data_IF_350032579138
#
_entry.id   IF_350032579138
#
_cell.length_a   1.000
_cell.length_b   1.000
_cell.length_c   1.000
_cell.angle_alpha   90.00
_cell.angle_beta   90.00
_cell.angle_gamma   90.00
#
_symmetry.space_group_name_H-M   'P 1'
#
loop_
_entity.id
_entity.type
_entity.pdbx_description
1 polymer ?
#
# COMPACT_ATOMS: atom_id res chain seq x y z
N UNK A 1 -11.72 4.80 19.77
CA UNK A 1 -11.23 6.12 19.19
C UNK A 1 -10.84 6.42 18.04
N UNK A 2 -10.94 7.07 17.09
CA UNK A 2 -11.36 7.07 15.28
C UNK A 2 -9.97 7.79 15.17
N UNK A 3 -9.07 7.72 14.45
CA UNK A 3 -8.26 8.20 13.36
C UNK A 3 -8.78 8.01 12.17
N UNK A 4 -8.80 9.95 11.74
CA UNK A 4 -9.02 10.07 10.53
C UNK A 4 -8.06 9.39 9.60
N UNK A 5 -9.00 8.35 8.45
CA UNK A 5 -8.49 7.68 7.48
C UNK A 5 -9.05 8.13 5.94
N UNK A 6 -8.98 7.68 4.47
CA UNK A 6 -9.29 7.87 3.43
C UNK A 6 -8.65 9.35 2.63
N UNK A 7 -8.49 10.55 3.38
CA UNK A 7 -8.01 11.77 2.49
C UNK A 7 -6.57 11.99 1.84
N UNK A 8 -5.60 10.66 2.27
CA UNK A 8 -4.36 10.62 1.77
C UNK A 8 -3.50 9.80 1.41
N UNK A 9 -4.77 8.94 0.76
CA UNK A 9 -4.28 7.12 0.12
C UNK A 9 -3.51 7.82 -1.14
N UNK A 10 -3.00 7.00 -1.50
CA UNK A 10 -2.22 7.43 -2.81
C UNK A 10 -1.19 6.70 -3.30
N UNK A 11 -1.16 6.59 -4.74
CA UNK A 11 0.40 5.73 -4.84
C UNK A 11 1.38 6.42 -5.97
N UNK A 12 2.79 6.11 -5.95
CA UNK A 12 3.61 6.57 -6.50
C UNK A 12 3.86 5.42 -7.62
N UNK A 13 3.49 6.38 -8.89
CA UNK A 13 3.83 5.29 -10.03
C UNK A 13 5.28 5.72 -10.57
N UNK A 14 6.72 5.20 -11.37
CA UNK A 14 6.99 5.11 -12.52
C UNK A 14 7.86 4.68 -13.61
N UNK A 15 7.63 5.22 -14.38
CA UNK A 15 8.62 4.79 -15.49
C UNK A 15 9.70 3.68 -15.64
N UNK A 16 9.55 2.36 -15.55
CA UNK A 16 10.46 1.50 -15.19
C UNK A 16 11.78 1.52 -15.96
N UNK A 17 11.84 1.72 -17.24
CA UNK A 17 12.39 1.79 -18.42
C UNK A 17 13.37 2.88 -18.25
N UNK A 18 13.68 3.85 -16.81
CA UNK A 18 14.73 4.81 -17.39
C UNK A 18 15.06 4.36 -15.99
N UNK A 19 14.70 3.85 -15.03
CA UNK A 19 15.41 2.62 -13.80
C UNK A 19 16.94 2.29 -14.09
N UNK A 20 18.21 2.46 -13.14
CA UNK A 20 18.07 3.39 -11.96
C UNK A 20 18.23 5.02 -12.31
N UNK A 21 18.83 4.83 -13.90
CA UNK A 21 19.04 6.73 -14.19
C UNK A 21 18.38 7.48 -13.81
N UNK A 22 17.27 7.21 -13.99
CA UNK A 22 16.00 8.67 -14.30
C UNK A 22 15.03 7.97 -13.28
N UNK A 23 14.63 8.91 -12.10
CA UNK A 23 13.46 8.32 -11.70
C UNK A 23 12.40 9.30 -11.81
N UNK A 24 12.22 9.12 -12.85
CA UNK A 24 10.66 10.30 -13.81
C UNK A 24 9.56 9.32 -13.23
N UNK A 25 8.09 9.83 -12.77
CA UNK A 25 7.12 9.30 -12.40
C UNK A 25 5.98 10.25 -11.94
N UNK A 26 4.73 9.39 -11.37
CA UNK A 26 3.62 10.33 -10.97
C UNK A 26 3.33 10.08 -9.62
N UNK A 27 2.97 11.33 -9.24
CA UNK A 27 2.03 10.86 -7.97
C UNK A 27 0.79 10.52 -8.25
N UNK A 28 0.23 9.44 -7.46
CA UNK A 28 -1.43 9.84 -7.84
C UNK A 28 -2.18 9.82 -6.07
N UNK A 29 -2.82 11.13 -6.55
CA UNK A 29 -3.82 11.83 -5.11
C UNK A 29 -5.27 10.84 -5.55
N UNK A 30 -5.83 10.51 -4.08
CA UNK A 30 -7.64 10.76 -3.95
C UNK A 30 -8.57 9.81 -5.38
N UNK A 31 -7.64 8.58 -5.23
CA UNK A 31 -8.49 8.01 -6.30
C UNK A 31 -9.28 6.98 -5.27
N UNK A 32 -10.21 5.95 -5.96
CA UNK A 32 -11.16 4.52 -5.51
C UNK A 32 -10.16 3.46 -4.91
N UNK A 33 -8.72 3.96 -5.33
CA UNK A 33 -7.64 2.95 -4.21
C UNK A 33 -6.54 3.32 -4.99
N UNK A 34 -6.43 2.67 -4.49
CA UNK A 34 -4.50 2.91 -5.24
C UNK A 34 -3.68 1.65 -5.07
N UNK A 35 -2.67 2.14 -6.40
CA UNK A 35 -2.30 0.86 -7.15
C UNK A 35 -1.02 0.32 -6.53
N UNK A 36 -0.87 -1.21 -6.73
CA UNK A 36 0.68 -1.68 -6.60
C UNK A 36 0.95 -2.64 -7.32
N UNK A 37 2.39 -2.71 -8.01
CA UNK A 37 2.35 -4.02 -9.05
C UNK A 37 3.26 -2.98 -9.97
N UNK A 38 2.94 -4.04 -11.37
CA UNK A 38 3.41 -3.40 -12.64
C UNK A 38 2.66 -3.24 -13.70
N UNK A 39 2.21 -2.16 -14.48
CA UNK A 39 0.79 -1.96 -14.97
C UNK A 39 1.75 -1.12 -16.52
N UNK A 40 0.75 -0.23 -17.37
CA UNK A 40 1.73 -0.39 -18.36
C UNK A 40 0.48 1.26 -18.65
N UNK A 41 1.42 2.01 -19.02
CA UNK A 41 1.28 3.79 -19.08
C UNK A 41 1.53 3.71 -20.53
N UNK A 42 0.30 3.69 -22.01
CA UNK A 42 0.82 3.35 -22.89
C UNK A 42 1.57 1.98 -22.79
N UNK A 43 2.75 2.57 -24.26
CA UNK A 43 3.73 1.27 -24.32
C UNK A 43 4.39 1.19 -23.83
N UNK A 44 4.29 2.30 -21.83
CA UNK A 44 5.73 2.19 -20.79
C UNK A 44 5.30 1.23 -19.69
N UNK A 45 6.50 0.83 -19.65
CA UNK A 45 6.11 -0.52 -18.00
C UNK A 45 5.97 0.86 -16.96
N UNK A 46 5.13 0.68 -15.81
CA UNK A 46 5.11 1.09 -14.80
C UNK A 46 5.00 0.12 -13.63
N UNK A 47 5.98 1.03 -12.75
CA UNK A 47 6.07 0.00 -11.32
C UNK A 47 5.85 1.50 -10.49
N UNK A 48 4.46 0.33 -9.56
CA UNK A 48 3.25 1.14 -9.13
C UNK A 48 3.08 0.82 -7.50
N UNK A 49 3.26 1.85 -6.53
CA UNK A 49 3.51 1.26 -4.81
C UNK A 49 2.32 2.24 -4.39
N UNK A 50 1.61 1.89 -3.68
CA UNK A 50 0.50 2.24 -3.12
C UNK A 50 1.36 2.65 -1.58
N UNK A 51 0.76 4.21 -1.18
CA UNK A 51 0.69 4.50 0.09
C UNK A 51 -0.33 4.90 0.55
N UNK A 52 -0.98 4.57 2.18
CA UNK A 52 -1.51 4.55 2.95
C UNK A 52 -1.24 5.44 4.11
N UNK A 53 -1.59 6.69 4.39
CA UNK A 53 -1.37 7.61 5.64
C UNK A 53 -2.02 7.30 7.01
N UNK A 54 -1.93 7.47 7.93
CA UNK A 54 -2.49 7.60 9.05
C UNK A 54 -2.36 8.49 10.51
N UNK A 55 -3.73 9.38 10.54
CA UNK A 55 -3.14 10.32 11.75
C UNK A 55 -2.90 9.62 12.86
N UNK A 56 -1.94 9.61 13.87
CA UNK A 56 -1.56 9.12 15.12
C UNK A 56 -1.41 10.02 15.86
N UNK A 57 -2.74 11.09 15.91
CA UNK A 57 -2.61 12.41 16.99
C UNK A 57 -2.74 11.56 17.97
N UNK A 58 -3.85 10.67 18.32
CA UNK A 58 -4.67 10.07 19.40
C UNK A 58 -4.03 8.74 19.76
N UNK A 59 -2.96 8.65 19.11
CA UNK A 59 -2.28 7.11 19.64
C UNK A 59 -1.59 7.21 20.96
N UNK A 60 -2.18 6.27 21.89
CA UNK A 60 -1.25 6.44 23.20
C UNK A 60 -0.19 5.32 23.63
N UNK A 61 -0.86 4.27 23.07
CA UNK A 61 -0.28 2.62 23.34
C UNK A 61 -1.06 1.54 22.57
N UNK A 62 -0.37 0.16 22.88
CA UNK A 62 -0.99 -1.03 21.74
C UNK A 62 -0.78 -1.49 20.80
N UNK A 63 -1.82 -2.40 20.15
CA UNK A 63 -1.72 -2.98 18.83
C UNK A 63 -2.33 -2.03 18.26
N UNK A 64 -2.56 -1.58 17.14
CA UNK A 64 -3.44 -1.36 15.97
C UNK A 64 -3.87 -2.54 14.74
N UNK A 65 -5.48 -2.57 14.52
CA UNK A 65 -5.20 -3.14 13.27
C UNK A 65 -6.12 -1.91 12.12
N UNK A 66 -5.23 -2.05 11.08
CA UNK A 66 -5.65 -1.80 10.09
C UNK A 66 -6.33 -2.56 9.03
N UNK A 67 -7.66 -1.76 8.28
CA UNK A 67 -8.37 -2.67 7.08
C UNK A 67 -7.84 -1.86 6.17
N UNK A 68 -7.95 -2.99 5.08
CA UNK A 68 -7.92 -2.62 3.54
C UNK A 68 -8.77 -3.29 2.82
N UNK A 69 -9.12 -2.89 1.31
CA UNK A 69 -10.10 -3.88 0.79
C UNK A 69 -9.28 -3.73 -0.45
N UNK A 70 -9.09 -5.31 -0.75
CA UNK A 70 -8.98 -5.54 -2.76
C UNK A 70 -9.97 -4.99 -3.47
N UNK A 71 -9.92 -4.33 -4.48
CA UNK A 71 -10.91 -3.59 -5.02
C UNK A 71 -10.65 -4.18 -6.58
N UNK A 72 -9.67 -4.25 -6.89
CA UNK A 72 -9.18 -4.86 -8.75
C UNK A 72 -7.97 -5.76 -8.20
N UNK A 73 -8.13 -6.63 -9.45
CA UNK A 73 -6.88 -7.53 -9.58
C UNK A 73 -6.91 -7.91 -10.97
N UNK A 74 -5.35 -7.48 -11.23
CA UNK A 74 -5.26 -7.38 -12.85
C UNK A 74 -4.31 -8.22 -12.95
N UNK A 75 -4.40 -9.28 -13.98
CA UNK A 75 -3.39 -10.27 -14.21
C UNK A 75 -2.69 -11.27 -12.85
N UNK A 76 -1.75 -11.64 -13.03
CA UNK A 76 -0.77 -11.84 -11.34
C UNK A 76 -0.16 -11.42 -10.75
N UNK A 77 0.16 -10.00 -10.33
CA UNK A 77 1.11 -9.58 -9.31
C UNK A 77 1.84 -10.53 -8.36
N UNK A 78 1.30 -11.62 -8.10
CA UNK A 78 2.42 -12.33 -7.20
C UNK A 78 2.43 -12.38 -6.13
N UNK A 79 3.66 -11.70 -5.15
CA UNK A 79 3.35 -11.54 -3.81
C UNK A 79 3.62 -9.71 -3.26
N UNK A 80 2.54 -9.36 -2.86
CA UNK A 80 3.14 -8.17 -2.41
C UNK A 80 3.40 -7.67 -0.59
N UNK A 81 4.49 -7.33 -0.95
CA UNK A 81 5.09 -6.90 0.91
C UNK A 81 4.66 -5.61 1.33
N UNK A 82 4.47 -5.99 2.39
CA UNK A 82 3.48 -4.76 3.10
C UNK A 82 4.72 -4.18 3.81
N UNK A 83 4.69 -2.24 3.63
CA UNK A 83 6.10 -1.80 4.35
C UNK A 83 5.67 -0.84 5.73
N UNK A 84 6.21 -1.03 6.45
CA UNK A 84 6.10 0.72 7.26
C UNK A 84 7.39 1.25 6.25
N UNK A 85 7.00 2.58 6.35
CA UNK A 85 7.89 3.51 5.55
C UNK A 85 8.09 4.99 5.97
N UNK A 86 8.78 5.79 6.03
CA UNK A 86 8.91 6.78 6.39
C UNK A 86 7.74 7.73 5.59
N UNK A 87 7.30 9.03 6.50
CA UNK A 87 6.30 9.42 6.10
C UNK A 87 7.11 10.89 4.95
N UNK A 88 6.13 10.34 3.81
CA UNK A 88 6.24 11.63 2.51
C UNK A 88 5.27 12.65 3.08
N UNK A 89 4.75 13.02 3.67
CA UNK A 89 3.95 13.92 3.63
C UNK A 89 2.23 13.34 2.84
N UNK A 90 1.53 14.50 2.75
CA UNK A 90 0.24 13.91 2.04
C UNK A 90 0.57 13.82 0.66
N UNK A 91 -0.19 13.10 0.25
CA UNK A 91 -0.23 13.16 -1.44
C UNK A 91 -1.31 13.57 -1.76
N UNK A 92 -2.01 14.88 -1.51
CA UNK A 92 -3.11 15.28 -1.80
C UNK A 92 -3.45 15.79 -2.85
N UNK A 93 -2.22 15.89 -4.21
CA UNK A 93 -1.72 16.38 -5.32
C UNK A 93 -1.36 15.45 -6.45
N UNK A 94 -2.66 14.80 -7.23
CA UNK A 94 -1.81 14.01 -8.55
C UNK A 94 -1.28 15.05 -9.28
N UNK A 95 0.00 14.71 -9.82
CA UNK A 95 1.22 15.44 -10.68
C UNK A 95 0.47 14.94 -11.98
N UNK A 96 0.61 16.29 -12.60
CA UNK A 96 -0.50 16.39 -14.26
C UNK A 96 0.38 15.78 -15.73
N UNK A 97 1.99 16.30 -14.99
CA UNK A 97 3.07 15.51 -16.15
C UNK A 97 3.99 14.51 -15.12
N UNK A 98 4.82 13.78 -15.71
CA UNK A 98 5.84 13.25 -15.16
C UNK A 98 6.98 14.06 -14.15
N UNK A 99 7.37 13.95 -13.06
CA UNK A 99 8.10 14.38 -12.30
C UNK A 99 9.47 13.46 -11.63
N UNK A 100 10.28 14.14 -10.84
CA UNK A 100 11.39 13.80 -10.96
C UNK A 100 11.50 13.33 -9.26
N UNK A 101 11.04 11.71 -9.05
CA UNK A 101 10.90 11.06 -8.11
C UNK A 101 11.55 10.56 -7.13
N UNK A 102 13.13 11.05 -7.31
CA UNK A 102 14.76 10.25 -6.74
C UNK A 102 14.64 10.04 -5.36
N UNK A 103 13.60 11.14 -4.43
CA UNK A 103 13.60 11.63 -3.18
C UNK A 103 12.92 11.00 -2.58
N UNK A 104 11.85 10.45 -3.20
CA UNK A 104 10.24 9.98 -2.73
C UNK A 104 10.65 8.35 -2.75
N UNK A 105 11.74 7.85 -3.81
CA UNK A 105 11.28 6.73 -4.27
C UNK A 105 12.42 6.07 -3.48
N UNK A 106 13.48 6.57 -3.08
CA UNK A 106 14.77 6.72 -2.36
C UNK A 106 14.13 6.50 -0.97
N UNK A 107 13.54 6.94 -0.41
CA UNK A 107 12.84 6.93 0.75
C UNK A 107 12.04 5.61 1.04
N UNK A 108 10.65 5.35 0.09
CA UNK A 108 10.14 4.13 -0.13
C UNK A 108 10.98 2.83 -0.35
N UNK A 109 12.21 3.19 -0.26
CA UNK A 109 13.15 1.71 -0.86
C UNK A 109 14.12 1.24 0.92
N UNK A 110 13.42 2.41 1.99
CA UNK A 110 14.27 2.56 3.43
C UNK A 110 12.80 1.90 3.80
N UNK A 111 11.68 1.18 4.03
CA UNK A 111 10.91 0.49 4.73
C UNK A 111 11.15 -0.36 5.20
N UNK A 112 11.00 -0.72 6.46
CA UNK A 112 10.56 -2.63 7.09
C UNK A 112 9.31 -3.34 6.90
N UNK A 113 9.78 -4.06 6.23
CA UNK A 113 8.63 -5.22 5.96
C UNK A 113 8.19 -5.73 6.75
N UNK A 114 6.79 -6.00 6.81
CA UNK A 114 5.82 -5.84 7.69
C UNK A 114 5.28 -7.78 7.77
N UNK A 115 4.45 -7.48 6.54
CA UNK A 115 3.85 -8.46 5.80
C UNK A 115 3.72 -8.97 4.79
N UNK A 116 3.52 -10.15 4.00
CA UNK A 116 3.21 -10.11 2.74
C UNK A 116 1.73 -10.96 2.44
N UNK A 117 1.40 -10.12 1.20
CA UNK A 117 -0.25 -10.28 0.68
C UNK A 117 0.00 -11.10 -0.73
N UNK A 118 -0.86 -11.97 -0.53
CA UNK A 118 -1.45 -13.08 -1.71
C UNK A 118 -2.86 -13.16 -2.32
N UNK A 119 -2.38 -12.08 -3.28
CA UNK A 119 -4.23 -11.55 -3.34
C UNK A 119 -4.74 -12.82 -4.32
N UNK A 120 -6.31 -13.24 -4.19
CA UNK A 120 -6.79 -14.37 -5.12
C UNK A 120 -7.96 -13.61 -5.59
N UNK A 121 -8.94 -14.37 -6.50
CA UNK A 121 -9.57 -13.84 -7.15
C UNK A 121 -10.90 -14.38 -5.82
N UNK A 122 -12.43 -14.09 -5.97
CA UNK A 122 -13.30 -14.63 -4.54
C UNK A 122 -13.79 -15.57 -4.50
N UNK A 123 -13.49 -16.55 -5.86
CA UNK A 123 -14.17 -18.01 -6.12
C UNK A 123 -12.52 -18.93 -5.67
N UNK A 124 -11.57 -18.39 -4.86
CA UNK A 124 -10.85 -19.40 -3.96
C UNK A 124 -11.13 -19.37 -2.49
N UNK A 125 -11.31 -20.37 -2.31
CA UNK A 125 -12.20 -20.39 -0.75
C UNK A 125 -10.98 -19.77 0.40
N UNK A 126 -12.21 -19.22 1.30
CA UNK A 126 -11.47 -18.23 2.45
C UNK A 126 -10.73 -18.72 3.70
N UNK A 127 -10.05 -18.07 4.19
CA UNK A 127 -9.45 -18.10 5.40
C UNK A 127 -8.22 -18.51 5.46
N UNK A 128 -7.16 -17.91 5.41
CA UNK A 128 -5.46 -18.56 5.66
C UNK A 128 -5.28 -20.11 5.98
N UNK A 129 -4.86 -20.80 4.89
CA UNK A 129 -4.37 -22.13 5.23
C UNK A 129 -3.95 -23.08 6.68
N UNK A 130 -4.34 -23.82 7.36
CA UNK A 130 -3.98 -23.78 8.56
C UNK A 130 -2.50 -24.21 8.28
N UNK A 131 -1.56 -23.40 9.22
CA UNK A 131 0.01 -23.04 9.27
C UNK A 131 0.73 -22.08 8.08
N UNK A 132 -0.63 -21.19 7.96
CA UNK A 132 0.25 -20.13 7.41
C UNK A 132 1.01 -19.10 8.22
N UNK A 133 2.10 -18.84 7.98
CA UNK A 133 3.27 -17.78 8.32
C UNK A 133 2.34 -16.81 8.87
N UNK A 134 2.94 -16.42 9.86
CA UNK A 134 1.76 -15.18 10.87
C UNK A 134 2.60 -13.84 10.01
N UNK A 135 3.45 -14.03 9.06
CA UNK A 135 3.80 -12.71 8.43
C UNK A 135 3.04 -13.05 6.64
N UNK A 136 2.26 -13.78 6.81
CA UNK A 136 1.37 -13.80 5.31
C UNK A 136 -0.15 -13.66 5.09
N UNK A 137 -0.34 -13.43 4.34
CA UNK A 137 -2.42 -12.86 4.48
C UNK A 137 -2.58 -13.33 3.07
N UNK A 138 -4.00 -13.81 3.08
CA UNK A 138 -4.84 -14.31 1.65
C UNK A 138 -5.63 -13.52 1.52
N UNK A 139 -5.45 -12.38 1.12
CA UNK A 139 -6.28 -11.73 0.31
C UNK A 139 -7.45 -11.66 -0.70
N UNK A 140 -8.49 -11.24 -0.63
CA UNK A 140 -9.60 -11.69 -1.44
C UNK A 140 -9.84 -10.85 -2.46
N UNK A 141 -9.82 -10.42 -3.97
CA UNK A 141 -11.02 -9.33 -4.81
C UNK A 141 -12.17 -8.98 -3.91
N UNK A 142 -12.45 -8.04 -4.03
CA UNK A 142 -13.71 -7.54 -3.27
C UNK A 142 -14.02 -7.59 -1.92
N UNK A 143 -12.84 -8.44 -1.24
CA UNK A 143 -12.19 -8.09 0.13
C UNK A 143 -12.22 -7.48 1.37
N UNK A 144 -12.48 -7.34 2.21
CA UNK A 144 -12.07 -6.87 3.40
C UNK A 144 -10.97 -7.55 4.23
N UNK A 145 -9.71 -6.78 4.27
CA UNK A 145 -8.65 -7.92 5.31
C UNK A 145 -8.16 -7.05 6.07
N UNK A 146 -7.73 -7.66 7.21
CA UNK A 146 -6.80 -6.47 7.84
C UNK A 146 -5.12 -6.64 8.36
N UNK A 147 -3.86 -5.85 8.79
CA UNK A 147 -3.13 -5.94 9.23
C UNK A 147 -3.21 -5.35 10.39
N UNK A 148 -2.70 -6.32 11.86
CA UNK A 148 -1.93 -6.12 13.09
C UNK A 148 -0.85 -5.74 13.06
N UNK A 149 -1.03 -4.41 13.87
CA UNK A 149 0.32 -4.18 14.10
C UNK A 149 0.74 -4.08 15.28
N UNK A 150 2.07 -4.84 16.09
CA UNK A 150 2.55 -4.21 17.28
C UNK A 150 2.22 -3.16 18.31
N UNK A 151 2.57 -2.88 19.08
CA UNK A 151 2.94 -1.62 19.65
C UNK A 151 4.43 -1.19 19.21
N UNK A 152 5.26 -1.80 19.50
CA UNK A 152 6.98 -1.57 18.60
C UNK A 152 6.41 -1.33 17.33
N UNK A 153 6.19 -1.97 16.70
CA UNK A 153 6.19 -1.47 14.99
C UNK A 153 5.21 -0.36 14.72
N UNK A 154 4.08 0.11 15.41
CA UNK A 154 3.37 1.05 15.69
C UNK A 154 4.56 2.68 16.32
N UNK A 155 4.71 2.31 17.50
CA UNK A 155 5.81 3.43 17.84
C UNK A 155 6.76 3.71 17.21
N UNK A 156 7.93 2.72 16.77
CA UNK A 156 8.59 2.90 15.74
C UNK A 156 8.47 3.37 14.58
N UNK A 157 7.27 3.17 13.85
CA UNK A 157 6.94 3.72 12.43
C UNK A 157 6.20 4.87 12.38
N UNK A 158 5.51 5.52 13.98
CA UNK A 158 5.24 7.10 13.65
C UNK A 158 6.39 8.16 13.07
N UNK A 159 6.32 8.65 12.34
CA UNK A 159 7.13 9.72 11.69
C UNK A 159 5.94 10.78 11.66
N UNK A 160 6.25 12.20 12.11
CA UNK A 160 5.38 13.14 12.02
C UNK A 160 4.18 13.25 12.34
N UNK A 161 3.75 12.64 13.39
CA UNK A 161 2.75 12.21 14.07
C UNK A 161 1.75 11.19 13.35
N UNK A 162 2.61 10.75 12.41
CA UNK A 162 2.14 9.57 11.29
C UNK A 162 2.38 8.68 11.38
N UNK A 163 1.54 7.31 10.60
CA UNK A 163 1.96 6.47 10.38
C UNK A 163 2.05 5.85 9.11
N UNK A 164 2.88 5.36 7.95
CA UNK A 164 2.65 5.14 6.42
C UNK A 164 3.03 3.92 6.49
N UNK A 165 1.93 3.46 5.71
CA UNK A 165 2.03 2.30 5.07
C UNK A 165 2.07 1.66 3.65
N UNK A 166 2.87 1.06 2.60
CA UNK A 166 3.20 0.99 1.82
C UNK A 166 3.09 -0.52 1.70
N UNK A 167 2.56 -0.40 0.20
CA UNK A 167 2.09 -1.93 -0.59
C UNK A 167 3.17 -2.13 -1.71
N UNK A 168 3.95 -3.14 -2.03
CA UNK A 168 4.62 -2.78 -2.98
C UNK A 168 5.28 -4.97 -3.63
N UNK A 169 4.80 -4.29 -4.72
CA UNK A 169 5.33 -6.07 -5.81
C UNK A 169 6.48 -6.53 -5.47
N UNK A 170 6.28 -7.76 -5.09
CA UNK A 170 7.84 -8.37 -4.34
C UNK A 170 8.62 -8.39 -5.66
N UNK A 171 8.01 -8.67 -7.08
CA UNK A 171 8.97 -8.76 -8.21
C UNK A 171 8.71 -7.36 -9.09
N UNK A 172 9.15 -6.02 -8.78
CA UNK A 172 9.24 -4.70 -9.66
C UNK A 172 9.67 -5.21 -11.46
N UNK A 173 10.02 -6.42 -11.59
CA UNK A 173 10.57 -6.68 -12.93
C UNK A 173 9.64 -7.35 -13.64
N UNK A 174 8.77 -8.15 -13.01
CA UNK A 174 7.76 -8.85 -14.10
C UNK A 174 7.02 -7.91 -15.18
N UNK A 175 6.13 -8.73 -15.98
CA UNK A 175 5.40 -8.11 -16.97
C UNK A 175 4.58 -7.25 -16.83
N UNK A 176 4.78 -6.10 -17.45
CA UNK A 176 3.12 -5.18 -17.28
C UNK A 176 1.88 -5.99 -17.80
N UNK A 177 0.87 -5.10 -16.75
CA UNK A 177 -0.51 -6.08 -16.57
C UNK A 177 -0.45 -6.95 -15.76
N UNK A 178 0.46 -6.79 -14.08
CA UNK A 178 0.12 -7.60 -12.90
C UNK A 178 0.13 -6.65 -11.58
N UNK A 179 -1.29 -6.17 -11.39
CA UNK A 179 -1.23 -5.42 -10.44
C UNK A 179 -2.49 -5.48 -9.70
N UNK A 180 -2.54 -4.99 -8.78
CA UNK A 180 -3.64 -5.36 -7.86
C UNK A 180 -4.04 -3.16 -7.03
N UNK A 181 -5.52 -2.88 -7.05
CA UNK A 181 -6.12 -2.03 -6.29
C UNK A 181 -6.24 -2.03 -5.05
N UNK A 182 -5.81 -1.26 -3.75
CA UNK A 182 -5.99 -1.20 -1.98
C UNK A 182 -6.77 -0.41 -2.06
N UNK A 183 -8.06 -0.12 -1.59
CA UNK A 183 -8.55 0.84 -0.91
C UNK A 183 -8.39 0.74 0.97
N UNK A 184 -8.43 1.85 1.52
CA UNK A 184 -8.89 1.72 2.95
C UNK A 184 -10.50 2.29 2.91
N UNK A 185 -10.63 3.05 1.67
CA UNK A 185 -12.67 3.54 1.69
C UNK A 185 -13.41 2.74 0.85
N UNK A 186 -14.41 2.71 1.63
CA UNK A 186 -15.80 2.34 0.44
C UNK A 186 -16.93 3.54 0.83
N UNK A 187 -17.70 3.79 0.10
CA UNK A 187 -18.23 4.99 0.70
C UNK A 187 -19.71 4.22 1.88
N UNK A 188 -19.70 5.08 2.74
CA UNK A 188 -20.32 4.73 4.01
C UNK A 188 -19.66 3.62 5.44
N UNK A 189 -18.00 3.34 5.30
CA UNK A 189 -17.61 2.57 6.04
C UNK A 189 -16.37 3.16 6.72
N UNK A 190 -16.15 2.72 7.97
CA UNK A 190 -15.21 3.78 9.13
C UNK A 190 -13.70 2.70 8.86
N UNK A 191 -12.67 3.15 8.91
CA UNK A 191 -11.30 2.27 8.28
C UNK A 191 -10.17 1.25 9.22
N UNK A 192 -10.40 1.56 11.18
CA UNK A 192 -9.85 0.55 11.74
C UNK A 192 -10.30 0.70 13.39
N UNK A 193 -9.66 -0.37 13.47
CA UNK A 193 -9.86 -0.41 15.58
C UNK A 193 -8.72 -0.52 15.85
N UNK A 194 -8.70 -0.25 17.12
CA UNK A 194 -7.56 0.13 18.45
C UNK A 194 -8.39 -0.80 19.51
N UNK A 195 -7.37 -2.35 19.56
CA UNK A 195 -7.28 -3.12 20.53
C UNK A 195 -6.98 -2.43 21.51
N UNK A 196 -7.18 -2.44 22.44
CA UNK A 196 -6.75 -1.86 23.89
C UNK A 196 -6.36 -3.79 24.58
#
# INVERSE_FOLDING_TARGET
>A
MELEGGDQDGYIQILADLLPNITAGMIIADGEGAWVGVGMGGQNKLIMRSLFRFNMAQYERGSVEFYFKVRDLVGSPGKIDVYIVPDLGSLSTTSGDPIDLKAEWSSLNNGTRIKTVYVQTASSGSANPVGTPDDVIYAQLGRWFSITLSEEDVTGGISGGHLSIMFRARDENMDGGNAVVISTYESGDIPYYISH
#
